data_IF_331516683187
#
_entry.id   IF_331516683187
#
_cell.length_a   1.000
_cell.length_b   1.000
_cell.length_c   1.000
_cell.angle_alpha   90.00
_cell.angle_beta   90.00
_cell.angle_gamma   90.00
#
_symmetry.space_group_name_H-M   'P 1'
#
loop_
_entity.id
_entity.type
_entity.pdbx_description
1 polymer ?
#
# COMPACT_ATOMS: atom_id res chain seq x y z
N UNK A 1 -14.52 -22.12 -4.60
CA UNK A 1 -13.55 -21.51 -5.66
C UNK A 1 -12.61 -21.29 -4.22
N UNK A 2 -11.64 -22.52 -3.65
CA UNK A 2 -10.54 -22.74 -2.97
C UNK A 2 -9.25 -21.91 -3.94
N UNK A 3 -8.83 -21.02 -2.94
CA UNK A 3 -7.43 -19.99 -3.75
C UNK A 3 -6.39 -20.65 -2.50
N UNK A 4 -5.51 -21.40 -2.79
CA UNK A 4 -3.99 -21.38 -1.87
C UNK A 4 -3.63 -20.66 -0.89
N UNK A 5 -4.29 -19.60 -0.99
CA UNK A 5 -3.38 -18.07 -0.04
C UNK A 5 -4.29 -17.39 0.56
N UNK A 6 -5.70 -17.76 0.48
CA UNK A 6 -6.79 -17.51 1.15
C UNK A 6 -6.48 -17.30 2.37
N UNK A 7 -7.24 -15.96 2.89
CA UNK A 7 -6.79 -15.80 4.31
C UNK A 7 -8.13 -15.81 4.93
N UNK A 8 -8.52 -16.44 6.04
CA UNK A 8 -9.54 -16.71 7.08
C UNK A 8 -9.84 -14.98 7.88
N UNK A 9 -9.28 -14.13 7.91
CA UNK A 9 -9.81 -13.13 8.26
C UNK A 9 -10.68 -12.09 6.70
N UNK A 10 -9.38 -12.78 5.87
CA UNK A 10 -10.11 -11.73 4.53
C UNK A 10 -10.51 -12.84 3.50
N UNK A 11 -11.27 -13.47 3.57
CA UNK A 11 -12.19 -14.38 2.70
C UNK A 11 -12.08 -14.15 1.18
N UNK A 12 -12.08 -12.89 0.90
CA UNK A 12 -12.68 -12.22 -0.18
C UNK A 12 -11.56 -11.61 -1.10
N UNK A 13 -10.56 -11.81 -0.71
CA UNK A 13 -9.10 -12.15 -1.80
C UNK A 13 -8.13 -13.45 -2.22
N UNK A 14 -8.27 -13.45 -3.57
CA UNK A 14 -7.45 -14.28 -3.57
C UNK A 14 -5.88 -14.99 -2.93
N UNK A 15 -5.00 -13.85 -3.25
CA UNK A 15 -4.48 -13.26 -2.36
C UNK A 15 -4.42 -12.17 -1.48
N UNK A 16 -4.32 -12.50 -0.21
CA UNK A 16 -4.48 -11.19 0.95
C UNK A 16 -2.88 -10.14 1.17
N UNK A 17 -2.81 -9.56 0.29
CA UNK A 17 -1.64 -8.35 0.25
C UNK A 17 -1.40 -7.97 1.33
N UNK A 18 -2.58 -7.49 2.31
CA UNK A 18 -2.54 -6.99 3.76
C UNK A 18 -1.71 -7.63 4.59
N UNK A 19 -1.78 -9.21 4.35
CA UNK A 19 -1.43 -10.22 5.38
C UNK A 19 0.02 -9.68 5.15
N UNK A 20 0.43 -10.70 3.74
CA UNK A 20 2.06 -10.60 2.94
C UNK A 20 2.72 -9.40 3.81
N UNK A 21 2.22 -8.46 4.11
CA UNK A 21 3.35 -7.35 4.51
C UNK A 21 3.17 -7.07 6.06
N UNK A 22 2.00 -7.44 6.89
CA UNK A 22 2.16 -7.60 8.49
C UNK A 22 3.43 -8.74 8.65
N UNK A 23 3.20 -9.96 8.22
CA UNK A 23 4.35 -10.95 8.16
C UNK A 23 5.88 -10.82 7.96
N UNK A 24 5.76 -9.70 7.05
CA UNK A 24 7.19 -9.16 6.42
C UNK A 24 8.07 -7.95 6.88
N UNK A 25 6.41 -7.04 7.65
CA UNK A 25 6.98 -5.96 8.29
C UNK A 25 7.65 -6.01 9.56
N UNK A 26 9.02 -5.61 8.98
CA UNK A 26 9.98 -5.72 10.43
C UNK A 26 10.63 -4.42 11.66
N UNK A 27 10.58 -4.83 12.89
CA UNK A 27 10.65 -3.28 13.51
C UNK A 27 11.77 -2.61 13.17
N UNK A 28 11.59 -1.13 13.03
CA UNK A 28 13.06 -0.29 12.23
C UNK A 28 12.86 -0.20 10.71
N UNK A 29 12.24 -0.77 9.86
CA UNK A 29 12.19 -0.65 8.86
C UNK A 29 10.56 -0.02 8.62
N UNK A 30 10.42 1.18 6.95
CA UNK A 30 9.27 1.70 6.86
C UNK A 30 8.72 0.78 5.58
N UNK A 31 7.81 0.39 5.34
CA UNK A 31 6.75 0.05 5.01
C UNK A 31 6.10 0.98 3.54
N UNK A 32 6.98 0.63 2.35
CA UNK A 32 6.23 1.37 0.80
C UNK A 32 5.46 0.41 0.07
N UNK A 33 4.00 0.89 0.12
CA UNK A 33 3.58 0.34 -0.65
C UNK A 33 3.06 0.85 -2.19
N UNK A 34 2.71 0.87 -3.47
CA UNK A 34 2.99 1.10 -4.72
C UNK A 34 1.76 0.21 -5.56
N UNK A 35 0.66 1.42 -5.59
CA UNK A 35 -0.52 0.65 -6.15
C UNK A 35 -1.49 1.71 -6.89
N UNK A 36 -2.86 1.09 -7.59
CA UNK A 36 -3.46 2.26 -8.62
C UNK A 36 -5.27 1.62 -7.73
N UNK A 37 -5.46 0.22 -7.23
CA UNK A 37 -6.65 -0.20 -7.87
C UNK A 37 -6.97 -0.49 -6.79
N UNK A 38 -8.61 -1.17 -7.03
CA UNK A 38 -9.49 -1.49 -5.96
C UNK A 38 -8.87 -2.64 -4.82
N UNK A 39 -8.26 -3.56 -5.13
CA UNK A 39 -7.90 -4.53 -4.43
C UNK A 39 -6.46 -4.30 -3.86
N UNK A 40 -5.97 -2.68 -4.09
CA UNK A 40 -4.84 -2.20 -2.92
C UNK A 40 -5.22 -1.60 -1.96
N UNK A 41 -6.76 -1.18 -1.72
CA UNK A 41 -7.75 -0.40 0.07
C UNK A 41 -7.10 -0.98 0.99
N UNK A 42 -6.94 -2.56 1.09
CA UNK A 42 -6.55 -2.44 2.60
C UNK A 42 -5.37 -2.79 2.84
N UNK A 43 -4.32 -3.31 1.42
CA UNK A 43 -2.80 -2.65 2.12
C UNK A 43 -2.30 -1.39 1.78
N UNK A 44 -2.93 -0.36 1.28
CA UNK A 44 -2.31 0.98 1.73
C UNK A 44 -2.82 1.39 2.93
N UNK A 45 -3.64 1.07 3.55
CA UNK A 45 -4.08 1.27 5.09
C UNK A 45 -3.21 0.74 6.05
N UNK A 46 -2.29 -0.08 5.80
CA UNK A 46 -1.56 -0.51 6.64
C UNK A 46 0.02 -0.38 6.63
N UNK A 47 0.02 0.60 5.24
CA UNK A 47 1.83 0.92 4.98
C UNK A 47 1.95 2.59 5.63
N UNK A 48 3.26 2.51 6.19
CA UNK A 48 3.98 3.97 6.20
C UNK A 48 3.95 4.70 5.10
N UNK A 49 4.02 4.15 4.36
CA UNK A 49 4.23 5.46 2.98
C UNK A 49 3.33 5.02 2.03
N UNK A 50 2.36 5.34 1.26
CA UNK A 50 1.59 4.74 -0.04
C UNK A 50 1.82 5.50 -1.19
N UNK A 51 2.12 4.98 -2.11
CA UNK A 51 2.44 5.56 -3.48
C UNK A 51 0.70 5.42 -4.04
N UNK A 52 0.02 6.34 -4.61
CA UNK A 52 -1.22 5.89 -4.84
C UNK A 52 -1.70 6.60 -6.38
N UNK A 53 -2.31 5.98 -7.35
CA UNK A 53 -2.87 6.62 -8.31
C UNK A 53 -4.39 5.80 -9.00
N UNK A 54 -4.95 6.82 -9.67
CA UNK A 54 -6.40 6.02 -10.13
C UNK A 54 -7.21 6.19 -9.17
N UNK A 55 -8.05 4.68 -8.72
CA UNK A 55 -9.04 4.30 -7.66
C UNK A 55 -8.20 4.24 -6.20
N UNK A 56 -7.31 4.53 -5.95
CA UNK A 56 -6.39 3.87 -4.72
C UNK A 56 -6.53 5.12 -4.46
N UNK A 57 -5.68 6.18 -5.49
CA UNK A 57 -5.79 7.58 -4.70
C UNK A 57 -7.51 8.45 -4.50
N UNK A 58 -8.23 7.83 -5.33
CA UNK A 58 -9.36 8.09 -4.86
C UNK A 58 -9.89 7.78 -3.48
N UNK A 59 -9.74 6.10 -3.35
CA UNK A 59 -10.36 5.77 -2.42
C UNK A 59 -9.07 6.47 -1.18
N UNK A 60 -7.69 6.50 -0.93
CA UNK A 60 -7.18 7.02 0.03
C UNK A 60 -7.61 8.83 0.20
N UNK A 61 -8.17 9.56 -0.71
CA UNK A 61 -8.87 11.04 -0.36
C UNK A 61 -9.83 11.21 0.09
N UNK A 62 -10.59 9.93 -0.30
CA UNK A 62 -11.87 9.93 0.69
C UNK A 62 -11.81 9.41 1.75
N UNK A 63 -11.11 8.40 2.35
CA UNK A 63 -10.57 7.75 3.80
C UNK A 63 -9.58 8.75 4.47
N UNK A 64 -9.27 9.87 4.00
CA UNK A 64 -8.62 10.94 4.76
C UNK A 64 -7.10 9.93 5.24
N UNK A 65 -6.63 8.78 4.08
CA UNK A 65 -5.38 8.49 4.21
C UNK A 65 -4.37 9.03 3.36
N UNK A 66 -3.34 9.34 4.07
CA UNK A 66 -1.79 10.20 3.59
C UNK A 66 -1.42 9.37 2.48
N UNK A 67 -1.34 9.97 0.97
CA UNK A 67 -0.50 8.98 -0.15
C UNK A 67 0.20 9.78 -0.95
N UNK A 68 0.93 9.53 -1.78
CA UNK A 68 1.86 10.65 -2.24
C UNK A 68 1.35 9.54 -4.35
N UNK A 69 1.18 11.30 -4.62
CA UNK A 69 0.45 10.88 -6.18
C UNK A 69 1.86 10.38 -6.98
N UNK A 70 1.20 9.67 -8.35
CA UNK A 70 2.38 9.46 -9.14
C UNK A 70 1.89 8.79 -10.65
N UNK A 71 2.91 9.25 -11.76
CA UNK A 71 2.43 8.57 -12.81
C UNK A 71 2.95 7.16 -13.29
N UNK A 72 4.38 7.72 -12.86
CA UNK A 72 5.29 6.69 -13.56
C UNK A 72 6.48 6.25 -12.12
N UNK A 73 7.15 5.67 -12.13
CA UNK A 73 8.08 4.81 -11.04
C UNK A 73 9.41 6.40 -11.28
N UNK A 74 9.34 6.81 -12.23
CA UNK A 74 10.69 8.56 -11.75
C UNK A 74 9.61 8.87 -10.65
N UNK A 75 8.29 9.81 -10.96
CA UNK A 75 7.59 10.03 -9.91
C UNK A 75 8.31 9.53 -8.54
N UNK A 76 8.06 8.17 -8.16
CA UNK A 76 8.11 7.83 -7.48
C UNK A 76 9.62 8.12 -6.98
N UNK A 77 11.25 7.44 -7.40
CA UNK A 77 12.10 7.87 -7.09
C UNK A 77 12.89 9.41 -6.65
N UNK A 78 11.95 10.11 -7.63
CA UNK A 78 12.60 11.71 -7.25
C UNK A 78 11.65 12.25 -5.53
N UNK A 79 10.59 11.51 -5.64
CA UNK A 79 9.89 11.38 -4.22
C UNK A 79 10.50 11.53 -3.05
N UNK A 80 10.42 9.92 -3.46
CA UNK A 80 10.85 8.75 -2.13
C UNK A 80 12.00 9.44 -0.92
N UNK A 81 13.10 9.94 -1.28
CA UNK A 81 14.21 10.40 -0.63
C UNK A 81 13.99 11.47 0.41
N UNK A 82 13.07 12.39 0.05
CA UNK A 82 12.42 13.53 0.84
C UNK A 82 11.45 13.09 1.73
N UNK A 83 10.46 12.05 1.57
CA UNK A 83 9.32 11.39 2.00
C UNK A 83 9.91 10.22 3.20
N UNK A 84 11.23 10.06 2.97
CA UNK A 84 12.13 8.36 4.24
C UNK A 84 12.62 9.48 4.84
N UNK A 85 13.15 10.72 4.77
CA UNK A 85 14.15 11.42 5.53
C UNK A 85 13.08 12.48 6.70
N UNK A 86 11.94 12.51 5.90
CA UNK A 86 10.72 13.27 7.23
C UNK A 86 10.04 12.37 8.06
N UNK A 87 10.29 10.91 8.06
CA UNK A 87 9.70 10.00 8.82
C UNK A 87 11.02 9.11 9.80
N UNK A 88 12.13 9.25 9.44
CA UNK A 88 13.06 8.91 10.47
C UNK A 88 13.84 9.96 11.39
#
# INVERSE_FOLDING_TARGET
MESPYLDEVCPQCGVCKSKIIRERSLPGYLTVYIGDGYSDFCPAACCDIVFAKNELAGYCRKEGLTYYPYRDFHDILQQLPGIIRNKV
#
